data_IF_556526917932
#
_entry.id   IF_556526917932
#
_cell.length_a   1.000
_cell.length_b   1.000
_cell.length_c   1.000
_cell.angle_alpha   90.00
_cell.angle_beta   90.00
_cell.angle_gamma   90.00
#
_symmetry.space_group_name_H-M   'P 1'
#
loop_
_entity.id
_entity.type
_entity.pdbx_description
1 polymer ?
#
# COMPACT_ATOMS: atom_id res chain seq x y z
N UNK A 1 -3.38 15.03 8.22
CA UNK A 1 -2.45 14.90 7.86
C UNK A 1 -1.22 15.27 8.29
N UNK A 2 0.18 14.00 7.88
CA UNK A 2 0.92 13.91 8.49
C UNK A 2 2.44 14.08 6.95
N UNK A 3 3.30 14.87 7.14
CA UNK A 3 4.58 15.13 5.89
C UNK A 3 5.54 14.65 6.55
N UNK A 4 6.51 13.85 6.30
CA UNK A 4 7.72 13.61 6.55
C UNK A 4 9.07 14.15 5.23
N UNK A 5 9.66 14.41 5.30
CA UNK A 5 11.11 14.34 4.52
C UNK A 5 12.63 13.85 5.27
N UNK A 6 12.94 13.05 4.22
CA UNK A 6 14.48 12.68 4.89
C UNK A 6 14.03 11.18 5.08
N UNK A 7 14.75 10.29 5.57
CA UNK A 7 14.78 8.70 5.87
C UNK A 7 14.45 8.73 7.29
N UNK A 8 13.08 8.01 7.15
CA UNK A 8 12.13 7.55 8.14
C UNK A 8 11.45 6.69 8.40
N UNK A 9 11.42 5.32 9.45
CA UNK A 9 10.46 4.90 9.29
C UNK A 9 9.02 4.87 10.32
N UNK A 10 7.91 4.42 9.83
CA UNK A 10 6.93 5.23 11.04
C UNK A 10 6.06 3.64 10.66
N UNK A 11 5.43 3.37 11.78
CA UNK A 11 4.80 2.62 12.41
C UNK A 11 2.95 3.20 12.75
N UNK A 12 2.04 2.33 11.91
CA UNK A 12 0.78 2.84 12.60
C UNK A 12 -0.02 1.44 12.93
N UNK A 13 -0.73 2.01 14.04
CA UNK A 13 -1.25 0.50 14.64
C UNK A 13 -2.64 0.98 15.29
N UNK A 14 -3.65 1.29 14.75
CA UNK A 14 -5.52 1.66 15.07
C UNK A 14 -6.43 0.98 14.29
N UNK A 15 -7.40 0.69 15.44
CA UNK A 15 -8.58 -0.41 14.83
C UNK A 15 -9.26 0.71 13.69
N UNK A 16 -9.50 1.94 14.02
CA UNK A 16 -9.90 2.45 12.52
C UNK A 16 -9.56 3.59 12.17
N UNK A 17 -8.81 3.98 11.02
CA UNK A 17 -7.96 5.17 10.95
C UNK A 17 -7.86 5.26 8.71
N UNK A 18 -8.10 6.49 8.59
CA UNK A 18 -8.17 7.02 7.68
C UNK A 18 -6.74 7.66 7.09
N UNK A 19 -5.43 7.50 7.02
CA UNK A 19 -4.53 8.36 7.83
C UNK A 19 -4.25 8.56 6.03
N UNK A 20 -3.76 9.82 6.13
CA UNK A 20 -3.32 10.91 5.40
C UNK A 20 -1.87 11.14 4.87
N UNK A 21 -1.16 10.38 4.64
CA UNK A 21 0.62 10.80 4.35
C UNK A 21 1.24 10.77 3.32
N UNK A 22 2.20 11.96 3.52
CA UNK A 22 2.52 12.37 2.03
C UNK A 22 4.55 11.98 2.58
N UNK A 23 5.27 11.11 1.83
CA UNK A 23 6.72 10.78 2.07
C UNK A 23 7.44 11.40 1.13
N UNK A 24 8.90 12.19 1.10
CA UNK A 24 9.60 12.75 0.79
C UNK A 24 11.09 11.74 0.80
N UNK A 25 11.60 11.31 -0.16
CA UNK A 25 13.17 10.61 0.86
C UNK A 25 12.90 9.20 0.21
N UNK A 26 14.17 8.32 1.19
CA UNK A 26 13.74 7.18 1.30
C UNK A 26 12.99 6.72 2.86
N UNK A 27 11.76 6.07 2.45
CA UNK A 27 10.64 5.73 3.93
C UNK A 27 10.27 4.98 4.19
N UNK A 28 10.43 4.19 5.36
CA UNK A 28 10.08 2.75 5.57
C UNK A 28 8.45 2.63 6.09
N UNK A 29 7.48 2.37 5.96
CA UNK A 29 5.81 2.53 6.04
C UNK A 29 4.99 1.02 6.66
N UNK A 30 4.74 0.66 8.17
CA UNK A 30 3.98 -0.33 8.07
C UNK A 30 2.77 0.02 9.12
N UNK A 31 2.00 -0.37 8.30
CA UNK A 31 0.48 -0.05 9.01
C UNK A 31 -0.24 -1.26 8.95
N UNK A 32 -0.97 -1.34 10.25
CA UNK A 32 -1.63 -2.65 10.86
C UNK A 32 -3.03 -2.18 11.36
N UNK A 33 -4.24 -2.41 10.84
CA UNK A 33 -5.41 -1.69 11.50
C UNK A 33 -6.87 -2.76 10.75
N UNK A 34 -7.42 -2.75 11.45
CA UNK A 34 -8.77 -3.90 11.43
C UNK A 34 -9.49 -3.67 10.02
N UNK A 35 -9.91 -2.00 9.90
CA UNK A 35 -10.11 -1.18 9.01
C UNK A 35 -9.11 0.10 8.40
N UNK A 36 -9.05 -0.18 7.55
CA UNK A 36 -8.61 1.28 6.52
C UNK A 36 -8.95 1.80 5.71
N UNK A 37 -8.69 3.20 5.24
CA UNK A 37 -8.47 3.62 3.73
C UNK A 37 -7.02 4.77 3.79
N UNK A 38 -5.84 4.35 3.97
CA UNK A 38 -5.05 5.18 4.09
C UNK A 38 -4.93 5.46 2.21
N UNK A 39 -4.69 7.72 2.54
CA UNK A 39 -4.07 7.78 1.46
C UNK A 39 -2.74 8.33 1.52
N UNK A 40 -1.95 7.39 0.61
CA UNK A 40 -0.85 8.17 0.26
C UNK A 40 0.33 8.40 -0.49
N UNK A 41 1.19 9.47 -0.58
CA UNK A 41 1.49 10.43 -1.46
C UNK A 41 3.49 9.50 -1.07
N UNK A 42 3.83 8.85 -1.96
CA UNK A 42 5.18 8.99 -1.70
C UNK A 42 6.17 9.27 -3.17
N UNK A 43 7.46 10.08 -2.36
CA UNK A 43 8.27 10.22 -3.83
C UNK A 43 9.79 10.31 -3.05
N UNK A 44 10.86 9.62 -4.17
CA UNK A 44 11.56 8.49 -3.81
C UNK A 44 11.59 6.84 -3.66
N UNK A 45 12.60 6.57 -2.65
CA UNK A 45 12.57 5.22 -2.98
C UNK A 45 11.72 4.69 -1.56
N UNK A 46 10.83 4.14 -1.37
CA UNK A 46 9.71 3.61 -0.42
C UNK A 46 9.46 2.36 -0.10
N UNK A 47 9.15 1.90 1.11
CA UNK A 47 8.69 0.72 1.42
C UNK A 47 7.35 0.45 1.79
N UNK A 48 7.00 -0.04 1.37
CA UNK A 48 5.30 -0.03 2.44
C UNK A 48 4.22 -1.61 2.78
N UNK A 49 4.28 -1.99 3.67
CA UNK A 49 3.63 -2.83 4.08
C UNK A 49 2.07 -2.44 4.56
N UNK A 50 1.54 -3.21 4.38
CA UNK A 50 -0.16 -3.13 5.02
C UNK A 50 -0.89 -4.30 5.48
N UNK A 51 -0.85 -4.32 6.33
CA UNK A 51 -1.38 -5.90 6.84
C UNK A 51 -3.01 -5.19 8.05
N UNK A 52 -4.36 -5.51 7.25
CA UNK A 52 -5.43 -5.47 7.68
C UNK A 52 -6.51 -6.51 7.03
N UNK A 53 -8.06 -6.22 7.84
CA UNK A 53 -8.82 -7.40 7.59
C UNK A 53 -10.02 -6.59 6.43
N UNK A 54 -9.86 -5.35 5.84
CA UNK A 54 -10.48 -4.87 4.45
C UNK A 54 -10.04 -3.27 4.81
N UNK A 55 -9.15 -3.77 3.64
CA UNK A 55 -8.53 -2.16 2.80
C UNK A 55 -9.40 -1.41 1.93
N UNK A 56 -9.13 -0.07 1.90
CA UNK A 56 -9.67 0.68 0.67
C UNK A 56 -8.78 1.44 0.53
N UNK A 57 -7.85 1.75 -0.09
CA UNK A 57 -6.78 2.36 -0.30
C UNK A 57 -6.09 3.20 -1.90
N UNK A 58 -5.77 4.39 -1.58
CA UNK A 58 -5.53 5.45 -2.83
C UNK A 58 -3.85 5.94 -2.70
N UNK A 59 -3.50 4.86 -3.43
CA UNK A 59 -1.69 5.55 -3.47
C UNK A 59 -1.31 5.94 -4.48
N UNK A 60 -0.47 7.35 -4.36
CA UNK A 60 0.27 8.14 -5.48
C UNK A 60 2.01 7.69 -5.46
N UNK A 61 2.70 7.11 -5.88
CA UNK A 61 4.01 6.82 -5.73
C UNK A 61 4.78 6.92 -7.06
N UNK A 62 5.94 7.78 -6.62
CA UNK A 62 6.67 8.32 -7.99
C UNK A 62 8.35 8.12 -7.14
N UNK A 63 9.21 7.32 -8.17
CA UNK A 63 10.81 6.69 -7.78
C UNK A 63 10.25 5.06 -7.72
N UNK A 64 11.01 4.74 -6.94
CA UNK A 64 11.45 2.90 -6.85
C UNK A 64 10.49 2.85 -5.24
N UNK A 65 9.67 1.94 -5.28
CA UNK A 65 9.07 1.92 -4.28
C UNK A 65 8.55 0.25 -4.44
N UNK A 66 8.39 -0.38 -3.25
CA UNK A 66 8.11 -1.41 -2.82
C UNK A 66 6.91 -1.78 -2.01
N UNK A 67 5.51 -2.34 -2.26
CA UNK A 67 4.21 -2.08 -1.72
C UNK A 67 4.13 -3.81 -1.08
N UNK A 68 3.47 -3.82 0.13
CA UNK A 68 3.22 -5.51 0.09
C UNK A 68 2.08 -5.13 0.94
N UNK A 69 0.65 -5.87 0.77
CA UNK A 69 -0.38 -5.62 1.09
C UNK A 69 -1.00 -6.85 1.43
N UNK A 70 -1.06 -7.48 2.68
CA UNK A 70 -2.04 -8.89 3.38
C UNK A 70 -3.63 -8.16 4.04
N UNK A 71 -4.22 -8.45 3.18
CA UNK A 71 -5.55 -8.31 3.59
C UNK A 71 -6.42 -9.35 3.23
N UNK A 72 -8.11 -10.03 3.65
CA UNK A 72 -8.95 -10.53 3.28
C UNK A 72 -9.48 -9.79 1.86
N UNK A 73 -9.87 -8.80 2.59
CA UNK A 73 -10.81 -7.82 1.51
C UNK A 73 -9.97 -6.84 0.97
N UNK A 74 -9.44 -6.48 -0.10
CA UNK A 74 -8.68 -5.54 -0.85
C UNK A 74 -9.12 -4.22 -1.85
N UNK A 75 -9.41 -3.63 -1.82
CA UNK A 75 -9.98 -2.58 -2.89
C UNK A 75 -8.93 -1.20 -3.07
N UNK A 76 -8.14 -1.17 -4.03
CA UNK A 76 -6.85 -0.39 -4.38
C UNK A 76 -6.68 0.76 -5.55
N UNK A 77 -6.58 1.61 -5.50
CA UNK A 77 -6.85 2.57 -6.73
C UNK A 77 -5.27 2.95 -6.33
N UNK A 78 -4.32 2.56 -7.63
CA UNK A 78 -2.92 2.86 -7.25
C UNK A 78 -2.36 3.27 -8.79
N UNK A 79 -1.74 5.10 -8.59
CA UNK A 79 -1.49 5.98 -9.56
C UNK A 79 0.03 5.68 -9.30
N UNK A 80 0.55 5.15 -10.35
CA UNK A 80 2.40 4.89 -9.66
C UNK A 80 3.47 5.75 -11.98
N UNK A 81 4.47 6.07 -10.83
CA UNK A 81 5.70 6.18 -12.17
C UNK A 81 6.91 6.23 -11.32
N UNK A 82 7.41 5.67 -12.13
CA UNK A 82 9.04 4.65 -11.91
C UNK A 82 9.11 3.03 -12.02
N UNK A 83 10.11 2.94 -10.74
CA UNK A 83 10.23 1.41 -10.49
C UNK A 83 9.09 1.22 -9.34
N UNK A 84 8.61 -0.13 -9.59
CA UNK A 84 7.40 -0.74 -8.62
C UNK A 84 7.19 -1.96 -8.50
N UNK A 85 7.46 -2.48 -7.41
CA UNK A 85 6.81 -4.16 -7.29
C UNK A 85 5.81 -4.02 -5.81
N UNK A 86 4.86 -5.11 -6.40
CA UNK A 86 3.93 -5.26 -5.95
C UNK A 86 3.47 -6.83 -5.47
N UNK A 87 3.54 -7.07 -3.91
CA UNK A 87 2.78 -8.00 -3.80
C UNK A 87 1.21 -8.06 -2.56
N UNK A 88 0.39 -8.26 -3.40
CA UNK A 88 -0.48 -8.72 -2.50
C UNK A 88 -1.56 -10.02 -2.67
N UNK A 89 -1.57 -10.23 -1.34
CA UNK A 89 -1.67 -11.61 -0.34
C UNK A 89 -3.25 -11.17 0.06
N UNK A 90 -4.13 -11.72 -0.87
CA UNK A 90 -5.59 -11.55 -0.28
C UNK A 90 -6.70 -12.41 -0.48
N UNK A 91 -7.60 -13.15 0.09
CA UNK A 91 -8.98 -14.07 -0.63
C UNK A 91 -9.73 -13.14 -1.40
N UNK A 92 -9.95 -11.73 -1.36
CA UNK A 92 -10.55 -10.96 -2.68
C UNK A 92 -10.25 -9.94 -2.89
N UNK A 93 -9.52 -9.61 -4.38
CA UNK A 93 -8.51 -8.23 -4.68
C UNK A 93 -9.77 -7.61 -5.67
N UNK A 94 -10.20 -6.14 -5.41
CA UNK A 94 -10.25 -5.23 -6.49
C UNK A 94 -9.59 -4.47 -6.82
N UNK A 95 -8.98 -4.22 -7.84
CA UNK A 95 -7.72 -3.14 -7.64
C UNK A 95 -7.68 -2.45 -9.33
N UNK A 96 -7.57 -1.18 -9.62
CA UNK A 96 -7.38 -0.54 -10.12
C UNK A 96 -6.23 0.43 -10.30
N UNK A 97 -5.32 0.04 -11.27
CA UNK A 97 -3.84 0.03 -11.78
C UNK A 97 -3.44 1.17 -12.82
N UNK A 98 -3.43 2.86 -12.51
CA UNK A 98 -2.60 3.68 -13.77
C UNK A 98 -1.45 3.93 -13.32
N UNK A 99 -0.78 3.30 -14.59
CA UNK A 99 1.08 3.57 -14.52
C UNK A 99 1.47 3.73 -15.42
N UNK A 100 2.30 4.56 -15.50
CA UNK A 100 3.92 4.94 -16.53
C UNK A 100 4.71 5.07 -15.47
N UNK A 101 5.27 3.59 -15.75
CA UNK A 101 6.25 2.69 -15.09
C UNK A 101 6.94 1.33 -15.28
N UNK A 102 7.59 0.89 -14.87
CA UNK A 102 8.02 -0.90 -14.97
C UNK A 102 7.61 -0.70 -13.31
N UNK A 103 6.73 -2.13 -14.18
CA UNK A 103 5.81 -2.77 -12.83
C UNK A 103 6.34 -4.12 -12.74
N UNK A 104 6.51 -4.79 -11.86
CA UNK A 104 6.32 -6.62 -11.43
C UNK A 104 5.51 -6.24 -10.69
N UNK A 105 4.12 -7.42 -10.77
CA UNK A 105 3.07 -7.79 -9.70
C UNK A 105 2.75 -9.34 -9.61
N UNK A 106 2.86 -9.46 -8.46
CA UNK A 106 2.47 -10.58 -7.82
C UNK A 106 1.52 -10.71 -6.88
N UNK A 107 0.53 -11.21 -7.40
CA UNK A 107 -0.75 -11.17 -6.85
C UNK A 107 -1.05 -12.89 -6.70
N UNK A 108 -0.91 -12.82 -4.85
CA UNK A 108 -1.61 -14.43 -4.62
C UNK A 108 -2.90 -14.29 -4.27
N UNK A 109 -3.98 -14.81 -4.44
CA UNK A 109 -4.99 -14.95 -4.17
C UNK A 109 -5.02 -16.37 -3.50
N UNK A 110 -5.45 -16.42 -2.06
CA UNK A 110 -6.12 -17.66 -1.41
C UNK A 110 -7.48 -17.87 -1.81
N UNK A 111 -8.32 -19.00 -2.57
CA UNK A 111 -9.65 -19.37 -2.71
C UNK A 111 -9.46 -20.47 -1.50
N UNK A 112 -10.14 -20.01 -0.75
CA UNK A 112 -10.74 -20.88 0.19
C UNK A 112 -11.73 -21.35 -0.36
N UNK A 113 -11.81 -22.78 -0.66
CA UNK A 113 -12.99 -23.82 -1.20
C UNK A 113 -13.94 -24.01 0.05
N UNK A 114 -15.27 -23.23 0.15
CA UNK A 114 -16.63 -23.72 0.77
C UNK A 114 -16.08 -25.36 2.05
N UNK A 115 -15.83 -25.90 2.88
CA UNK A 115 -16.29 -27.12 3.21
C UNK A 115 -17.80 -27.40 2.98
#
# INVERSE_FOLDING_TARGET
>A
MMTQKGSNDLAVNTEHDTPMLTKKGSNDLAVNTEHETPMLTQKGSNDLAVNTEHNTSMLTQKGSNDLTVNTEHNTSMLTQKGIYDLVVNTEHNTSLLTQKAVMTLLLTQRTMHPC
#
